data_IF_249948333100
#
_entry.id   IF_249948333100
#
_cell.length_a   1.000
_cell.length_b   1.000
_cell.length_c   1.000
_cell.angle_alpha   90.00
_cell.angle_beta   90.00
_cell.angle_gamma   90.00
#
_symmetry.space_group_name_H-M   'P 1'
#
loop_
_entity.id
_entity.type
_entity.pdbx_description
1 polymer ?
#
# COMPACT_ATOMS: atom_id res chain seq x y z
N UNK A 1 -7.01 -26.13 -7.83
CA UNK A 1 -7.18 -25.29 -7.54
C UNK A 1 -6.26 -24.34 -7.53
N UNK A 2 -5.38 -23.61 -8.42
CA UNK A 2 -3.84 -23.15 -8.55
C UNK A 2 -4.02 -21.85 -7.50
N UNK A 3 -3.45 -21.64 -6.14
CA UNK A 3 -3.35 -20.24 -6.16
C UNK A 3 -1.91 -19.42 -6.28
N UNK A 4 -2.35 -18.36 -7.14
CA UNK A 4 -1.76 -17.64 -7.33
C UNK A 4 -0.17 -17.28 -6.59
N UNK A 5 0.69 -17.42 -6.69
CA UNK A 5 2.00 -16.72 -5.22
C UNK A 5 2.19 -15.75 -5.60
N UNK A 6 1.00 -14.65 -4.55
CA UNK A 6 1.36 -13.58 -4.70
C UNK A 6 2.92 -12.98 -3.99
N UNK A 7 3.00 -11.88 -4.96
CA UNK A 7 4.61 -11.49 -4.26
C UNK A 7 4.70 -11.67 -2.76
N UNK A 8 5.41 -12.75 -2.11
CA UNK A 8 6.27 -12.43 -0.85
C UNK A 8 7.62 -12.05 -1.01
N UNK A 9 7.42 -11.15 -1.09
CA UNK A 9 9.03 -10.25 -0.78
C UNK A 9 9.28 -11.15 -0.12
N UNK A 10 10.29 -12.05 -0.25
CA UNK A 10 11.35 -12.68 0.94
C UNK A 10 12.47 -11.43 1.69
N UNK A 11 11.29 -10.57 2.61
CA UNK A 11 12.08 -9.46 3.16
C UNK A 11 12.36 -10.50 4.84
N UNK A 12 13.63 -10.21 4.96
CA UNK A 12 14.30 -10.90 6.48
C UNK A 12 12.76 -10.25 7.34
N UNK A 13 13.08 -11.40 8.96
CA UNK A 13 12.05 -10.70 9.71
C UNK A 13 12.42 -9.24 10.75
N UNK A 14 14.19 -9.66 10.45
CA UNK A 14 15.20 -8.53 11.12
C UNK A 14 14.71 -7.42 10.38
N UNK A 15 14.71 -7.36 8.96
CA UNK A 15 14.56 -6.34 8.15
C UNK A 15 13.30 -5.73 7.93
N UNK A 16 11.80 -6.48 8.36
CA UNK A 16 10.60 -6.35 8.48
C UNK A 16 10.69 -5.64 10.15
N UNK A 17 11.37 -5.89 11.15
CA UNK A 17 11.28 -5.30 12.65
C UNK A 17 11.77 -3.77 11.85
N UNK A 18 13.15 -3.71 11.40
CA UNK A 18 13.89 -2.71 11.06
C UNK A 18 12.59 -1.65 10.70
N UNK A 19 12.51 -1.71 9.58
CA UNK A 19 11.59 -1.31 8.52
C UNK A 19 10.32 -0.60 9.89
N UNK A 20 9.81 -1.83 10.55
CA UNK A 20 8.76 -1.08 11.32
C UNK A 20 9.14 -0.04 12.52
N UNK A 21 10.66 -0.25 12.97
CA UNK A 21 10.94 0.66 13.98
C UNK A 21 11.56 2.11 13.23
N UNK A 22 11.61 2.00 11.92
CA UNK A 22 11.94 3.22 11.11
C UNK A 22 10.69 4.31 11.13
N UNK A 23 9.83 3.43 10.67
CA UNK A 23 8.43 3.84 10.52
C UNK A 23 7.84 4.90 11.80
N UNK A 24 8.10 3.65 12.94
CA UNK A 24 8.20 4.21 14.28
C UNK A 24 8.51 5.60 15.31
N UNK A 25 9.85 5.65 14.39
CA UNK A 25 10.75 7.05 14.46
C UNK A 25 10.41 8.05 13.50
N UNK A 26 9.72 7.66 12.71
CA UNK A 26 9.71 8.96 11.75
C UNK A 26 8.26 9.36 12.08
N UNK A 27 7.27 9.03 13.03
CA UNK A 27 6.25 9.43 13.07
C UNK A 27 6.62 10.11 14.76
N UNK A 28 7.78 10.31 15.39
CA UNK A 28 8.20 11.18 16.21
C UNK A 28 8.37 10.40 17.46
N UNK A 29 8.03 9.16 17.44
CA UNK A 29 7.85 8.00 18.50
C UNK A 29 9.59 7.88 18.74
N UNK A 30 9.66 7.01 19.81
CA UNK A 30 10.96 6.85 20.57
C UNK A 30 10.72 5.62 20.98
N UNK A 31 12.19 4.86 21.28
CA UNK A 31 12.34 3.83 22.09
C UNK A 31 13.26 4.18 23.61
N UNK A 32 13.16 3.07 24.26
CA UNK A 32 12.95 3.27 25.43
C UNK A 32 14.30 2.45 26.34
N UNK A 33 15.52 2.91 26.34
CA UNK A 33 16.36 1.99 26.80
C UNK A 33 15.95 1.62 28.41
N UNK A 34 16.04 0.35 28.85
CA UNK A 34 15.33 0.01 30.34
C UNK A 34 16.97 -0.13 30.91
N UNK A 35 17.97 0.52 30.86
CA UNK A 35 19.25 0.51 32.20
C UNK A 35 18.73 1.77 32.45
N UNK A 36 18.30 2.84 31.85
CA UNK A 36 18.37 4.29 32.05
C UNK A 36 17.33 5.07 31.78
N UNK A 37 16.19 4.42 31.55
CA UNK A 37 14.76 4.57 30.81
C UNK A 37 14.63 5.86 29.93
N UNK A 38 15.77 5.67 29.29
CA UNK A 38 16.30 6.75 28.45
C UNK A 38 15.92 6.70 27.33
N UNK A 39 14.73 7.71 26.62
CA UNK A 39 14.39 7.77 25.63
C UNK A 39 15.16 8.60 24.06
N UNK A 40 15.26 7.22 23.29
CA UNK A 40 16.08 7.15 22.39
C UNK A 40 15.22 7.67 20.94
N UNK A 41 15.39 8.31 19.83
CA UNK A 41 14.68 9.00 18.88
C UNK A 41 15.90 9.23 18.28
N UNK A 42 15.66 9.19 16.91
CA UNK A 42 16.63 9.84 15.35
C UNK A 42 16.00 10.79 14.75
N UNK A 43 16.49 11.84 14.61
CA UNK A 43 16.59 13.56 14.31
C UNK A 43 15.75 13.02 12.57
N UNK A 44 16.64 11.97 12.11
CA UNK A 44 16.39 11.98 10.49
C UNK A 44 16.54 10.08 11.00
N UNK A 45 15.97 9.60 10.22
CA UNK A 45 15.61 7.69 9.88
C UNK A 45 15.58 7.39 8.39
N UNK A 46 15.65 8.27 7.46
CA UNK A 46 16.27 8.22 6.06
C UNK A 46 17.40 9.12 5.54
N UNK A 47 18.28 8.90 4.87
CA UNK A 47 18.85 9.93 4.26
C UNK A 47 19.13 9.40 2.85
N UNK A 48 18.42 10.27 1.86
CA UNK A 48 18.27 9.71 0.56
C UNK A 48 17.43 8.43 -0.01
N UNK A 49 18.16 7.59 -0.55
CA UNK A 49 17.66 6.43 -0.56
C UNK A 49 18.37 4.94 0.41
N UNK A 50 18.86 5.38 1.32
CA UNK A 50 19.33 4.76 2.85
C UNK A 50 18.60 4.55 3.88
N UNK A 51 18.73 4.67 4.80
CA UNK A 51 18.86 4.54 6.30
C UNK A 51 19.49 5.43 6.61
N UNK A 52 19.88 6.59 7.65
CA UNK A 52 20.67 7.76 8.18
C UNK A 52 21.62 6.75 8.90
N UNK A 53 22.96 7.31 8.93
CA UNK A 53 23.71 6.54 9.95
C UNK A 53 23.60 6.72 11.26
N UNK A 54 22.86 7.49 11.48
CA UNK A 54 22.06 7.70 13.14
C UNK A 54 20.96 7.17 13.31
N UNK A 55 20.03 6.34 12.20
CA UNK A 55 19.43 5.32 12.50
C UNK A 55 20.15 3.92 12.82
N UNK A 56 21.20 3.86 11.36
CA UNK A 56 21.89 2.50 11.35
C UNK A 56 22.83 2.09 13.00
N UNK A 57 22.99 3.22 13.25
CA UNK A 57 24.30 3.10 14.93
C UNK A 57 23.00 2.30 15.98
N UNK A 58 21.78 3.33 15.90
CA UNK A 58 20.87 3.02 16.94
C UNK A 58 20.49 1.47 16.80
N UNK A 59 19.93 1.03 15.19
CA UNK A 59 20.03 -0.69 15.29
C UNK A 59 20.53 -1.14 15.03
N UNK A 60 21.92 -1.19 15.20
CA UNK A 60 22.81 -1.73 15.97
C UNK A 60 23.25 -2.11 17.20
N UNK A 61 22.84 -1.26 18.03
CA UNK A 61 22.63 -1.14 19.54
C UNK A 61 21.76 -1.92 20.00
N UNK A 62 20.52 -1.92 19.44
CA UNK A 62 19.39 -2.61 19.46
C UNK A 62 19.69 -4.29 19.12
N UNK A 63 20.38 -4.19 18.60
CA UNK A 63 20.90 -6.01 17.60
C UNK A 63 21.73 -6.68 18.45
N UNK A 64 22.68 -5.75 19.05
CA UNK A 64 23.46 -6.29 20.35
C UNK A 64 22.84 -6.55 21.65
N UNK A 65 22.01 -6.14 22.27
CA UNK A 65 21.02 -5.65 23.29
C UNK A 65 19.38 -6.34 23.34
N UNK A 66 19.04 -6.48 22.40
CA UNK A 66 17.43 -6.70 21.58
C UNK A 66 16.53 -6.78 23.18
N UNK A 67 17.19 -7.15 24.43
CA UNK A 67 15.95 -7.15 25.86
C UNK A 67 16.56 -5.62 26.59
N UNK A 68 17.43 -4.98 26.21
CA UNK A 68 17.08 -3.91 26.62
C UNK A 68 16.13 -2.26 26.26
N UNK A 69 15.74 -2.89 25.02
CA UNK A 69 15.07 -1.67 24.79
C UNK A 69 13.85 -2.38 24.77
N UNK A 70 12.65 -1.16 24.51
CA UNK A 70 11.54 -1.50 24.45
C UNK A 70 10.90 -0.09 23.31
N UNK A 71 9.43 -0.70 22.94
CA UNK A 71 8.86 0.79 22.49
C UNK A 71 8.02 1.82 23.38
N UNK A 72 8.71 3.41 22.91
CA UNK A 72 7.79 3.55 24.11
C UNK A 72 6.61 3.84 24.05
N UNK A 73 5.49 3.60 25.02
CA UNK A 73 4.16 3.82 25.49
C UNK A 73 3.48 2.46 25.00
N UNK A 74 4.17 1.63 24.99
CA UNK A 74 3.83 -0.13 24.52
C UNK A 74 4.83 -0.73 25.27
N UNK A 75 3.90 -1.86 25.33
CA UNK A 75 4.79 -3.29 26.62
C UNK A 75 5.57 -4.01 25.27
N UNK A 76 5.47 -3.52 23.71
CA UNK A 76 6.18 -4.92 22.75
C UNK A 76 7.72 -4.09 23.16
N UNK A 77 8.27 -5.21 23.63
CA UNK A 77 10.21 -5.41 23.33
C UNK A 77 10.93 -5.62 21.90
N UNK A 78 12.02 -5.20 21.88
CA UNK A 78 12.73 -5.42 20.65
C UNK A 78 13.27 -6.99 20.55
N UNK A 79 13.06 -7.60 21.76
CA UNK A 79 13.39 -9.10 21.88
C UNK A 79 12.30 -9.88 21.31
N UNK A 80 11.08 -9.42 21.60
CA UNK A 80 9.76 -10.33 21.15
C UNK A 80 9.76 -9.97 20.14
N UNK A 81 9.78 -8.53 19.52
CA UNK A 81 9.65 -8.39 17.78
C UNK A 81 10.63 -9.20 16.95
N UNK A 82 12.49 -8.95 17.28
CA UNK A 82 13.36 -9.82 16.68
C UNK A 82 13.22 -11.59 16.97
N UNK A 83 12.47 -11.97 18.14
CA UNK A 83 12.46 -13.35 18.25
C UNK A 83 10.69 -14.21 17.49
N UNK A 84 10.51 -13.14 16.46
CA UNK A 84 8.93 -13.38 15.57
C UNK A 84 7.98 -14.07 16.46
N UNK A 85 8.12 -13.75 18.10
CA UNK A 85 6.95 -13.91 19.25
C UNK A 85 5.63 -12.80 18.39
N UNK A 86 5.91 -11.76 17.34
CA UNK A 86 4.94 -10.93 17.57
C UNK A 86 5.05 -10.94 15.55
N UNK A 87 3.82 -10.91 15.03
CA UNK A 87 3.66 -10.44 13.60
C UNK A 87 3.12 -9.14 13.22
N UNK A 88 4.47 -8.76 12.63
CA UNK A 88 4.09 -7.33 12.41
C UNK A 88 3.14 -7.41 10.80
N UNK A 89 1.30 -6.87 11.14
CA UNK A 89 0.72 -6.65 9.71
C UNK A 89 0.67 -4.97 10.00
N UNK A 90 -0.18 -5.07 8.29
CA UNK A 90 -0.52 -3.85 7.47
C UNK A 90 -1.76 -3.19 8.09
N UNK A 91 -1.86 -1.91 8.76
CA UNK A 91 -2.95 -1.47 9.52
C UNK A 91 -3.91 -0.88 8.80
N UNK A 92 -5.36 -1.53 8.54
CA UNK A 92 -6.61 -1.20 7.75
C UNK A 92 -6.80 0.27 7.83
N UNK A 93 -6.28 0.84 8.97
CA UNK A 93 -6.61 2.50 8.81
C UNK A 93 -5.57 3.41 7.78
N UNK A 94 -4.16 2.98 7.93
CA UNK A 94 -3.05 3.52 7.08
C UNK A 94 -1.92 2.93 6.80
N UNK A 95 -2.13 1.57 6.62
CA UNK A 95 -1.25 0.55 6.03
C UNK A 95 0.39 0.51 6.61
N UNK A 96 0.39 1.27 8.20
CA UNK A 96 1.41 1.18 8.66
C UNK A 96 1.46 -0.29 9.44
N UNK A 97 3.13 -1.09 9.48
CA UNK A 97 2.76 -1.84 10.26
C UNK A 97 2.23 -1.85 11.69
N UNK A 98 1.56 -2.80 12.21
CA UNK A 98 1.67 -3.22 13.49
C UNK A 98 1.71 -4.08 14.29
N UNK A 99 2.43 -4.93 15.84
CA UNK A 99 2.74 -5.73 15.99
C UNK A 99 1.44 -6.78 16.45
N UNK A 100 0.66 -7.90 15.91
CA UNK A 100 0.47 -8.58 16.82
C UNK A 100 0.84 -9.90 17.46
N UNK A 101 0.70 -10.25 18.81
CA UNK A 101 1.17 -10.90 19.21
C UNK A 101 -0.06 -12.34 18.80
N UNK A 102 0.66 -13.55 18.47
CA UNK A 102 -0.11 -14.43 17.82
C UNK A 102 -0.51 -15.54 18.76
N UNK A 103 0.21 -15.37 19.95
CA UNK A 103 0.02 -16.32 21.25
C UNK A 103 -0.96 -15.53 22.41
N UNK A 104 -1.12 -14.37 22.25
CA UNK A 104 -2.19 -13.73 23.62
C UNK A 104 -3.18 -13.11 22.30
N UNK A 105 -3.90 -13.30 21.58
CA UNK A 105 -4.67 -13.04 20.01
C UNK A 105 -4.75 -11.42 21.31
N UNK A 106 -3.74 -10.70 21.48
CA UNK A 106 -3.56 -9.16 21.64
C UNK A 106 -3.07 -8.54 20.66
N UNK A 107 -3.53 -7.61 19.89
CA UNK A 107 -2.60 -6.96 19.16
C UNK A 107 -2.22 -5.29 19.78
N UNK A 108 -0.92 -5.28 19.64
CA UNK A 108 -0.06 -4.25 20.11
C UNK A 108 -0.76 -2.95 19.19
N UNK A 109 -0.69 -1.55 20.09
CA UNK A 109 -1.32 -0.64 19.32
C UNK A 109 -0.54 -0.15 17.69
N UNK A 110 -1.69 0.10 16.95
CA UNK A 110 -0.89 0.92 15.89
C UNK A 110 0.07 2.02 15.48
N UNK A 111 0.99 2.42 15.02
CA UNK A 111 1.34 3.59 15.63
C UNK A 111 0.84 4.97 15.57
N UNK A 112 -0.39 4.70 14.37
CA UNK A 112 -1.17 5.99 14.22
C UNK A 112 -1.99 5.89 15.77
N UNK A 113 -2.35 4.97 16.36
CA UNK A 113 -3.64 5.32 17.60
C UNK A 113 -3.53 6.68 18.48
N UNK A 114 -2.39 7.23 18.45
CA UNK A 114 -2.32 8.22 19.67
C UNK A 114 -2.39 9.75 18.75
N UNK A 115 -2.11 9.40 17.59
CA UNK A 115 -1.70 10.86 16.30
C UNK A 115 -3.49 11.13 16.15
N UNK A 116 -3.81 12.35 16.78
CA UNK A 116 -5.11 12.84 16.47
C UNK A 116 -5.54 13.01 15.15
N UNK A 117 -4.34 13.68 14.55
CA UNK A 117 -4.78 14.14 12.72
C UNK A 117 -4.09 12.97 11.57
N UNK A 118 -3.34 11.94 11.92
CA UNK A 118 -3.31 11.45 11.08
C UNK A 118 -4.42 10.17 10.57
N UNK A 119 -3.91 9.43 9.75
CA UNK A 119 -3.47 9.79 8.39
C UNK A 119 -3.24 11.30 7.71
N UNK A 120 -4.20 12.50 7.75
CA UNK A 120 -4.60 13.40 7.15
C UNK A 120 -3.41 14.68 7.34
N UNK A 121 -2.81 14.10 7.86
CA UNK A 121 -1.82 15.24 8.52
C UNK A 121 -0.21 15.33 7.68
N UNK A 122 -0.06 14.43 6.78
CA UNK A 122 1.69 14.47 6.06
C UNK A 122 1.41 13.46 4.96
N UNK A 123 2.65 12.94 4.67
CA UNK A 123 2.73 12.48 3.58
C UNK A 123 3.21 11.01 4.33
N UNK A 124 2.53 9.55 4.56
CA UNK A 124 2.97 8.42 5.06
C UNK A 124 4.27 8.60 5.45
N UNK A 125 4.88 7.71 6.43
CA UNK A 125 6.11 7.35 6.74
C UNK A 125 6.73 6.46 6.26
N UNK A 126 7.66 6.60 5.41
CA UNK A 126 8.56 5.36 4.28
C UNK A 126 9.56 4.52 4.51
N UNK A 127 9.93 3.52 3.95
CA UNK A 127 11.30 2.82 3.77
C UNK A 127 12.25 3.85 2.64
N UNK A 128 13.22 2.97 3.17
CA UNK A 128 14.34 3.56 1.71
C UNK A 128 13.65 3.39 0.56
N UNK A 129 14.01 3.68 -0.23
CA UNK A 129 13.33 3.70 -1.99
C UNK A 129 14.92 3.40 -2.17
N UNK A 130 14.87 1.97 -3.06
CA UNK A 130 15.52 1.15 -4.19
C UNK A 130 15.06 2.34 -5.27
N UNK A 131 15.82 3.00 -5.68
CA UNK A 131 15.31 3.65 -7.60
C UNK A 131 15.68 2.64 -8.39
N UNK A 132 15.77 1.86 -8.44
CA UNK A 132 16.29 0.77 -9.25
C UNK A 132 15.19 -0.16 -10.03
N UNK A 133 14.43 -0.68 -8.45
CA UNK A 133 13.40 -1.73 -8.05
C UNK A 133 12.09 -0.98 -8.19
N UNK A 134 12.39 0.44 -8.11
CA UNK A 134 11.06 1.05 -8.24
C UNK A 134 10.75 1.72 -10.00
N UNK A 135 12.23 1.87 -10.94
CA UNK A 135 12.05 2.02 -12.07
C UNK A 135 11.94 0.81 -12.75
N UNK A 136 12.40 -0.54 -12.18
CA UNK A 136 11.61 -1.54 -12.99
C UNK A 136 10.22 -1.94 -12.53
N UNK A 137 9.78 -1.50 -11.74
CA UNK A 137 8.24 -1.85 -11.55
C UNK A 137 7.66 -1.10 -12.48
N UNK A 138 7.91 0.82 -12.63
CA UNK A 138 7.70 1.48 -13.67
C UNK A 138 7.57 -0.01 -14.76
N UNK A 139 9.30 -0.02 -15.61
CA UNK A 139 8.70 -0.71 -16.63
C UNK A 139 8.21 -1.98 -16.85
N UNK A 140 7.85 -2.95 -15.47
CA UNK A 140 6.81 -4.20 -16.03
C UNK A 140 5.74 -3.50 -16.06
N UNK A 141 5.02 -2.23 -15.48
CA UNK A 141 4.01 -2.05 -15.40
C UNK A 141 3.93 -1.10 -17.09
N UNK A 142 4.60 -0.34 -17.80
CA UNK A 142 4.52 0.21 -19.10
C UNK A 142 4.47 -1.17 -20.07
N UNK A 143 5.06 -2.32 -20.01
CA UNK A 143 5.29 -3.33 -20.89
C UNK A 143 3.93 -4.23 -20.57
N UNK A 144 3.29 -4.55 -19.37
CA UNK A 144 1.96 -4.59 -19.39
C UNK A 144 1.03 -4.09 -20.15
N UNK A 145 0.79 -2.87 -20.59
CA UNK A 145 0.02 -1.82 -21.06
C UNK A 145 0.29 -2.07 -22.48
N UNK A 146 1.28 -2.39 -22.92
CA UNK A 146 1.39 -2.23 -24.58
C UNK A 146 0.76 -3.44 -24.75
N UNK A 147 0.34 -4.42 -24.00
CA UNK A 147 -0.15 -6.01 -24.36
C UNK A 147 -1.85 -5.99 -24.40
N UNK A 148 -2.09 -4.89 -24.25
CA UNK A 148 -3.83 -4.55 -24.49
C UNK A 148 -3.92 -4.79 -25.92
N UNK A 149 -4.27 -5.84 -26.51
CA UNK A 149 -4.70 -6.63 -28.20
C UNK A 149 -5.62 -5.47 -28.68
N UNK A 150 -5.26 -4.03 -29.40
CA UNK A 150 -5.44 -3.40 -30.15
C UNK A 150 -6.88 -4.01 -31.41
N UNK A 151 -8.13 -4.12 -30.82
CA UNK A 151 -9.06 -4.65 -31.37
C UNK A 151 -9.22 -4.78 -33.23
N UNK A 152 -9.39 -5.76 -33.58
CA UNK A 152 -8.76 -6.25 -35.22
C UNK A 152 -9.90 -5.08 -35.95
N UNK A 153 -8.97 -4.03 -36.67
CA UNK A 153 -9.80 -3.24 -37.65
C UNK A 153 -10.41 -3.93 -38.62
N UNK A 154 -11.60 -3.80 -38.44
CA UNK A 154 -12.74 -4.50 -39.52
C UNK A 154 -12.18 -3.19 -40.74
N UNK A 155 -11.84 -4.28 -41.70
CA UNK A 155 -11.59 -4.37 -43.25
C UNK A 155 -12.32 -3.53 -44.13
N UNK A 156 -11.86 -2.60 -44.58
CA UNK A 156 -12.43 -1.21 -45.40
C UNK A 156 -12.43 -2.76 -46.98
N UNK A 157 -13.57 -3.07 -47.66
CA UNK A 157 -14.20 -3.93 -48.46
C UNK A 157 -14.81 -3.20 -49.54
N UNK A 158 -14.55 -2.22 -50.36
CA UNK A 158 -15.27 -1.79 -51.38
C UNK A 158 -15.89 -2.93 -52.27
N UNK A 159 -17.44 -2.55 -52.84
CA UNK A 159 -17.75 -3.09 -53.55
C UNK A 159 -18.63 -2.60 -54.64
N UNK A 160 -18.20 -2.26 -55.35
CA UNK A 160 -19.40 -1.33 -56.41
C UNK A 160 -20.22 -2.26 -57.35
N UNK A 161 -21.67 -2.16 -57.56
CA UNK A 161 -22.18 -2.50 -58.45
C UNK A 161 -23.73 -2.37 -58.33
N UNK A 162 -23.91 -0.92 -58.70
CA UNK A 162 -25.31 -0.82 -59.86
C UNK A 162 -26.76 -1.65 -60.07
N UNK A 163 -27.54 -0.76 -60.01
CA UNK A 163 -29.09 -0.50 -61.37
C UNK A 163 -30.12 -1.68 -60.42
N UNK A 164 -31.47 -1.93 -60.19
CA UNK A 164 -32.20 -0.86 -60.71
C UNK A 164 -33.51 -1.26 -60.40
N UNK A 165 -34.62 -0.14 -60.35
CA UNK A 165 -35.85 -0.08 -60.70
C UNK A 165 -36.78 -0.75 -59.55
N UNK A 166 -37.66 0.67 -59.64
CA UNK A 166 -39.37 0.37 -59.37
C UNK A 166 -40.33 1.00 -58.20
N UNK A 167 -41.01 1.89 -58.63
CA UNK A 167 -42.11 2.68 -57.59
C UNK A 167 -42.70 1.54 -57.27
N UNK A 168 -43.38 1.99 -56.07
CA UNK A 168 -44.97 2.06 -55.79
C UNK A 168 -45.57 2.57 -54.55
N UNK A 169 -46.44 3.66 -54.42
CA UNK A 169 -46.98 4.43 -54.19
C UNK A 169 -48.47 2.95 -52.87
N UNK A 170 -48.62 3.76 -51.54
CA UNK A 170 -49.53 3.69 -51.05
C UNK A 170 -49.51 4.21 -49.52
N UNK A 171 -50.00 5.36 -48.91
CA UNK A 171 -51.38 5.40 -48.85
C UNK A 171 -51.31 5.27 -46.97
N UNK A 172 -50.96 6.46 -45.91
CA UNK A 172 -52.10 6.92 -45.91
C UNK A 172 -52.17 7.12 -44.11
N UNK A 173 -52.73 8.37 -43.32
CA UNK A 173 -53.23 7.73 -42.15
C UNK A 173 -52.82 8.58 -40.67
N UNK A 174 -53.45 9.81 -41.05
CA UNK A 174 -53.55 10.46 -39.73
C UNK A 174 -54.00 9.84 -38.53
N UNK A 175 -53.49 10.30 -36.68
CA UNK A 175 -54.69 10.75 -35.89
C UNK A 175 -53.35 10.35 -34.68
N UNK A 176 -53.36 10.91 -34.07
CA UNK A 176 -53.69 12.55 -33.50
C UNK A 176 -54.41 11.80 -31.98
N UNK A 177 -53.71 11.93 -30.46
CA UNK A 177 -54.31 11.83 -29.16
C UNK A 177 -53.18 12.57 -28.60
N UNK A 178 -53.48 13.60 -28.13
CA UNK A 178 -52.93 14.78 -26.42
C UNK A 178 -53.62 13.45 -25.41
N UNK A 179 -52.98 13.36 -24.43
CA UNK A 179 -53.70 13.85 -23.40
C UNK A 179 -52.85 14.12 -21.67
N UNK A 180 -52.78 14.55 -21.09
CA UNK A 180 -51.97 14.80 -19.79
C UNK A 180 -53.32 14.22 -18.80
N UNK A 181 -53.51 13.77 -17.80
CA UNK A 181 -53.89 13.61 -16.62
C UNK A 181 -53.28 13.17 -15.21
N UNK A 182 -52.94 13.36 -14.25
CA UNK A 182 -53.02 13.68 -12.60
C UNK A 182 -53.17 12.68 -11.35
N UNK A 183 -52.12 12.75 -11.11
CA UNK A 183 -52.19 12.31 -9.75
C UNK A 183 -52.67 10.57 -9.24
N UNK A 184 -52.36 10.51 -7.67
CA UNK A 184 -52.26 11.04 -6.35
C UNK A 184 -51.19 11.58 -5.37
#
# INVERSE_FOLDING_TARGET
MALAPGLHTKMAPEERVKQYLALWLQLGKQVVCGHDDRLLGTRRTIDGEAYSAEFEQLWRQILEKPQMYHLAGTVCSMKDLLSGHWSLLPCARCSLLYPINDSYLEAGPCPCQDLASWPDDGPPPRGPVCVQDYLDQIRLRLSRQKLIPTPPNEETTGGEARESDTCSLHGGGLHGGRSEHSLP
#
